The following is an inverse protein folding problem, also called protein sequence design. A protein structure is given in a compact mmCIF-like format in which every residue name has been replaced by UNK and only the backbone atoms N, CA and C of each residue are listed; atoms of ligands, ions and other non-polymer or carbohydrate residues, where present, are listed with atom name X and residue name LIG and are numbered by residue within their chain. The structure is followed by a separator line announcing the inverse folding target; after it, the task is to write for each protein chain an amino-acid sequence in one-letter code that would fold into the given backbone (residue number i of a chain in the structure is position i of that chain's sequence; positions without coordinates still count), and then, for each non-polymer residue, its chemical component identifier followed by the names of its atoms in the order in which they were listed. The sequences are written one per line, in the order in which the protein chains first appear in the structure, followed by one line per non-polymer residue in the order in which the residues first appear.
data_IF_790631021485
#
_entry.id   IF_790631021485
#
_cell.length_a   1.000
_cell.length_b   1.000
_cell.length_c   1.000
_cell.angle_alpha   90.00
_cell.angle_beta   90.00
_cell.angle_gamma   90.00
#
_symmetry.space_group_name_H-M   'P 1'
#
loop_
_entity.id
_entity.type
_entity.pdbx_description
1 polymer ?
#
# COMPACT_ATOMS: atom_id res chain seq x y z
N UNK A 1 -10.98 -2.53 2.85
CA UNK A 1 -9.79 -1.60 3.29
C UNK A 1 -9.10 -2.63 2.37
N UNK A 2 -8.54 -3.57 1.92
CA UNK A 2 -7.85 -4.26 1.24
C UNK A 2 -7.93 -4.13 -0.10
N UNK A 3 -8.43 -3.42 -0.87
CA UNK A 3 -8.85 -3.06 -2.16
C UNK A 3 -8.39 -1.43 -2.50
N UNK A 4 -8.99 -0.59 -1.17
CA UNK A 4 -8.29 0.58 -1.20
C UNK A 4 -6.51 0.76 -0.85
N UNK A 5 -6.51 -0.02 0.07
CA UNK A 5 -4.80 0.11 0.32
C UNK A 5 -4.27 -0.21 -1.48
N UNK A 6 -4.86 -1.52 -2.01
CA UNK A 6 -4.18 -1.80 -3.50
C UNK A 6 -3.95 -0.72 -4.04
N UNK A 7 -5.09 -0.07 -4.54
CA UNK A 7 -5.27 1.49 -4.98
C UNK A 7 -4.30 2.65 -4.78
N UNK A 8 -4.28 2.49 -3.66
CA UNK A 8 -3.36 3.71 -2.51
C UNK A 8 -1.87 3.59 -3.33
N UNK A 9 -1.00 1.89 -3.35
CA UNK A 9 0.23 1.15 -3.93
C UNK A 9 0.09 1.77 -4.88
N UNK A 10 -0.87 1.27 -5.76
CA UNK A 10 -0.87 1.31 -7.62
C UNK A 10 -0.94 2.85 -7.97
N UNK A 11 -1.27 3.89 -7.25
CA UNK A 11 -0.50 5.09 -7.11
C UNK A 11 0.69 5.67 -6.85
N UNK A 12 1.02 5.16 -5.83
CA UNK A 12 2.10 5.35 -4.83
C UNK A 12 3.33 4.85 -5.91
N UNK A 13 2.90 3.63 -6.67
CA UNK A 13 3.90 3.02 -7.67
C UNK A 13 4.08 4.22 -9.42
N UNK A 14 3.07 5.09 -9.66
CA UNK A 14 3.07 5.40 -10.39
C UNK A 14 3.69 6.58 -10.21
N UNK A 15 3.97 7.18 -8.98
CA UNK A 15 4.66 8.27 -8.31
C UNK A 15 6.20 8.33 -7.94
N UNK A 16 6.52 6.92 -7.69
CA UNK A 16 7.82 6.43 -7.73
C UNK A 16 8.28 6.58 -9.51
N UNK A 17 7.64 5.76 -10.21
CA UNK A 17 7.82 5.84 -11.65
C UNK A 17 8.08 7.25 -12.21
N UNK A 18 7.06 8.46 -12.13
CA UNK A 18 7.00 9.51 -12.86
C UNK A 18 7.22 10.62 -12.12
N UNK A 19 6.95 10.79 -10.59
CA UNK A 19 7.08 12.08 -9.78
C UNK A 19 8.67 12.53 -9.84
N UNK A 20 8.61 14.13 -9.22
CA UNK A 20 10.11 14.52 -9.40
C UNK A 20 10.54 15.08 -8.14
N UNK A 21 9.23 15.65 -6.73
CA UNK A 21 9.81 15.38 -5.68
C UNK A 21 9.81 14.92 -4.92
N UNK A 22 11.39 14.48 -4.43
CA UNK A 22 11.91 13.45 -3.40
C UNK A 22 11.25 13.65 -2.09
N UNK A 23 10.22 14.33 -1.53
CA UNK A 23 9.55 14.18 -0.12
C UNK A 23 8.21 13.12 -0.54
N UNK A 24 8.14 13.84 -1.50
CA UNK A 24 6.83 12.68 -2.34
C UNK A 24 6.63 11.23 -2.58
N UNK A 25 8.13 11.30 -3.39
CA UNK A 25 9.03 9.96 -3.89
C UNK A 25 9.04 8.98 -2.32
N UNK A 26 9.74 9.96 -1.25
CA UNK A 26 10.09 8.68 -0.35
C UNK A 26 9.12 8.84 0.24
N UNK A 27 7.53 9.16 0.46
CA UNK A 27 6.40 9.44 1.47
C UNK A 27 5.55 7.95 0.23
N UNK A 28 5.64 7.62 -0.86
CA UNK A 28 5.47 6.78 -1.97
C UNK A 28 6.12 5.57 -0.95
N UNK A 29 7.14 5.25 -0.98
CA UNK A 29 8.21 4.56 -0.61
C UNK A 29 7.36 3.91 0.92
N UNK A 30 7.25 4.86 1.81
CA UNK A 30 6.43 4.59 3.26
C UNK A 30 5.14 4.17 2.73
N UNK A 31 4.24 4.62 2.09
CA UNK A 31 3.35 4.47 1.91
C UNK A 31 3.16 1.96 1.09
N UNK A 32 4.12 2.24 0.30
CA UNK A 32 3.72 0.83 0.00
C UNK A 32 4.29 0.02 0.90
N UNK A 33 5.46 0.28 1.28
CA UNK A 33 6.08 -0.32 2.86
C UNK A 33 4.84 -0.64 4.04
N UNK A 34 4.38 0.28 4.13
CA UNK A 34 3.37 -0.03 5.61
C UNK A 34 2.22 -0.59 4.35
N UNK A 35 1.05 -0.68 3.40
CA UNK A 35 -0.10 -1.04 3.19
C UNK A 35 0.03 -2.30 2.34
N UNK A 36 1.54 -2.68 2.20
CA UNK A 36 1.41 -4.00 1.93
C UNK A 36 1.43 -4.93 2.79
N UNK A 37 2.14 -4.45 4.53
CA UNK A 37 2.41 -5.21 5.31
C UNK A 37 0.70 -5.11 6.44
N UNK A 38 -0.08 -4.11 6.08
CA UNK A 38 -1.75 -3.77 6.13
C UNK A 38 -2.25 -5.08 5.56
N UNK A 39 -2.29 -5.11 4.18
CA UNK A 39 -2.50 -6.12 3.53
C UNK A 39 -3.02 -7.67 4.05
N UNK A 40 -1.64 -7.86 4.30
CA UNK A 40 -1.25 -8.96 4.69
C UNK A 40 -1.74 -9.48 5.83
N UNK A 41 -1.72 -8.52 6.64
CA UNK A 41 -2.46 -8.41 8.26
C UNK A 41 -3.98 -8.94 8.41
N UNK A 42 -4.70 -7.92 6.92
CA UNK A 42 -5.72 -8.36 6.93
C UNK A 42 -6.61 -9.33 6.17
N UNK A 43 -5.71 -9.92 5.07
CA UNK A 43 -5.85 -10.50 4.62
C UNK A 43 -5.65 -12.20 5.46
N UNK A 44 -4.99 -12.41 6.68
CA UNK A 44 -4.60 -13.43 7.35
C UNK A 44 -5.94 -13.72 8.36
N UNK A 45 -5.97 -12.07 8.49
CA UNK A 45 -7.28 -12.07 9.57
C UNK A 45 -8.58 -12.38 9.42
N UNK A 46 -8.96 -12.24 7.74
CA UNK A 46 -10.01 -12.61 7.47
C UNK A 46 -9.93 -14.19 7.24
N UNK A 47 -9.13 -14.96 6.68
CA UNK A 47 -8.35 -16.16 6.68
C UNK A 47 -8.73 -17.28 8.05
N UNK A 48 -8.36 -16.75 8.89
CA UNK A 48 -8.54 -17.19 10.56
C UNK A 48 -10.11 -16.70 11.06
N UNK A 49 -10.78 -15.72 10.63
CA UNK A 49 -12.00 -15.50 11.36
C UNK A 49 -13.32 -15.72 9.87
N UNK A 50 -13.00 -16.07 8.58
CA UNK A 50 -14.35 -16.80 8.25
C UNK A 50 -14.46 -17.90 8.00
N UNK A 51 -15.63 -18.30 9.67
CA UNK A 51 -16.25 -19.08 9.93
C UNK A 51 -17.84 -18.85 9.58
#
# INVERSE_FOLDING_TARGET
MIAHHQGAIDMAQVLLEHGDDPEMIELAGEIIAAQVGEIEQMTTWLAENAN
#
